data_IF_020273872924
#
_entry.id   IF_020273872924
#
_cell.length_a   1.000
_cell.length_b   1.000
_cell.length_c   1.000
_cell.angle_alpha   90.00
_cell.angle_beta   90.00
_cell.angle_gamma   90.00
#
_symmetry.space_group_name_H-M   'P 1'
#
loop_
_entity.id
_entity.type
_entity.pdbx_description
1 polymer ?
#
# COMPACT_ATOMS: atom_id res chain seq x y z
N UNK A 1 -1.49 25.19 -14.62
CA UNK A 1 -1.60 23.41 -14.66
C UNK A 1 -1.17 23.65 -16.88
N UNK A 2 -0.93 22.59 -17.23
CA UNK A 2 -0.49 22.52 -19.10
C UNK A 2 -2.17 21.92 -18.88
N UNK A 3 -2.62 22.99 -20.17
CA UNK A 3 -4.25 22.55 -20.23
C UNK A 3 -3.65 21.60 -21.76
N UNK A 4 -3.91 20.62 -22.42
CA UNK A 4 -3.76 19.80 -23.38
C UNK A 4 -4.92 18.96 -24.10
N UNK A 5 -5.82 19.02 -25.47
CA UNK A 5 -6.60 17.83 -25.96
C UNK A 5 -5.59 16.94 -25.39
N UNK A 6 -6.85 15.77 -25.42
CA UNK A 6 -6.14 14.24 -25.35
C UNK A 6 -6.23 13.65 -26.95
N UNK A 7 -5.39 13.35 -27.12
CA UNK A 7 -5.11 12.24 -28.50
C UNK A 7 -4.11 11.48 -28.74
N UNK A 8 -3.83 10.29 -28.95
CA UNK A 8 -3.13 9.12 -29.10
C UNK A 8 -1.76 9.53 -28.98
N UNK A 9 -1.59 10.41 -29.42
CA UNK A 9 0.07 11.02 -29.19
C UNK A 9 0.12 11.77 -27.64
N UNK A 10 -0.86 12.80 -27.16
CA UNK A 10 -0.95 13.07 -25.86
C UNK A 10 -0.63 12.06 -25.00
N UNK A 11 -1.48 11.43 -25.13
CA UNK A 11 -1.89 9.94 -24.03
C UNK A 11 -0.33 9.27 -24.02
N UNK A 12 0.32 8.99 -25.23
CA UNK A 12 1.29 8.10 -25.19
C UNK A 12 2.86 8.98 -24.52
N UNK A 13 2.68 10.05 -24.91
CA UNK A 13 3.65 11.12 -24.20
C UNK A 13 3.46 11.61 -22.57
N UNK A 14 2.59 11.48 -22.04
CA UNK A 14 2.02 11.53 -21.03
C UNK A 14 2.46 10.10 -20.13
N UNK A 15 1.78 8.75 -20.56
CA UNK A 15 2.20 7.63 -20.04
C UNK A 15 3.74 7.16 -19.70
N UNK A 16 4.71 7.68 -21.00
CA UNK A 16 5.76 7.84 -21.05
C UNK A 16 6.55 8.81 -19.97
N UNK A 17 5.70 9.47 -19.80
CA UNK A 17 5.98 10.43 -18.66
C UNK A 17 6.32 10.25 -17.32
N UNK A 18 5.30 9.69 -16.99
CA UNK A 18 4.87 9.10 -15.68
C UNK A 18 5.45 7.90 -15.83
N UNK A 19 6.09 6.84 -16.40
CA UNK A 19 6.62 5.78 -16.21
C UNK A 19 8.12 6.19 -15.86
N UNK A 20 8.46 7.80 -16.34
CA UNK A 20 9.90 8.04 -15.57
C UNK A 20 10.03 8.05 -14.13
N UNK A 21 9.02 8.18 -13.52
CA UNK A 21 9.02 8.57 -12.18
C UNK A 21 9.18 7.38 -11.52
N UNK A 22 8.96 5.65 -12.27
CA UNK A 22 9.00 4.78 -12.00
C UNK A 22 10.61 4.45 -11.53
N UNK A 23 11.44 4.76 -10.55
CA UNK A 23 12.69 4.21 -10.64
C UNK A 23 13.56 3.02 -11.30
N UNK A 24 13.30 3.12 -12.76
CA UNK A 24 13.98 2.42 -13.55
C UNK A 24 15.42 2.04 -13.24
N UNK A 25 16.32 3.22 -12.34
CA UNK A 25 17.39 3.77 -12.48
C UNK A 25 17.43 3.01 -10.91
N UNK A 26 16.53 1.82 -10.59
CA UNK A 26 17.07 1.18 -9.56
C UNK A 26 18.93 1.07 -9.44
N UNK A 27 19.78 1.02 -10.09
CA UNK A 27 20.86 0.73 -10.26
C UNK A 27 22.07 1.66 -9.14
N UNK A 28 21.16 3.08 -9.41
CA UNK A 28 22.54 3.86 -8.12
C UNK A 28 21.90 3.78 -6.83
N UNK A 29 20.49 3.36 -6.18
CA UNK A 29 19.95 2.98 -5.47
C UNK A 29 19.84 2.03 -5.23
N UNK A 30 19.91 0.99 -5.89
CA UNK A 30 20.22 -0.89 -5.50
C UNK A 30 21.45 -0.93 -4.93
N UNK A 31 22.63 -0.25 -4.97
CA UNK A 31 23.63 -0.42 -4.82
C UNK A 31 23.94 -0.02 -3.28
N UNK A 32 23.38 1.34 -2.81
CA UNK A 32 23.10 1.95 -2.06
C UNK A 32 22.17 0.87 -0.58
N UNK A 33 21.12 0.36 -1.18
CA UNK A 33 20.28 -0.29 -0.59
C UNK A 33 20.61 -1.68 0.18
N UNK A 34 21.60 -2.73 -1.10
CA UNK A 34 21.94 -3.89 -1.14
C UNK A 34 23.42 -4.00 0.16
N UNK A 35 24.09 -2.75 0.11
CA UNK A 35 25.10 -2.57 0.91
C UNK A 35 24.52 -2.78 2.54
N UNK A 36 23.29 -1.32 2.65
CA UNK A 36 22.94 -1.46 4.43
C UNK A 36 22.20 -2.85 4.22
N UNK A 37 21.23 -3.63 3.26
CA UNK A 37 21.15 -4.94 3.85
C UNK A 37 22.15 -6.07 4.17
N UNK A 38 23.32 -6.19 3.47
CA UNK A 38 24.59 -6.90 3.87
C UNK A 38 25.06 -6.17 4.83
N UNK A 39 25.31 -5.19 5.20
CA UNK A 39 25.79 -4.98 6.50
C UNK A 39 24.60 -5.72 7.47
N UNK A 40 23.54 -4.89 7.67
CA UNK A 40 22.46 -5.36 8.80
C UNK A 40 22.74 -6.83 8.58
N UNK A 41 22.67 -7.78 7.81
CA UNK A 41 23.05 -9.39 7.96
C UNK A 41 24.11 -9.71 8.60
N UNK A 42 25.48 -9.25 8.29
CA UNK A 42 26.73 -9.20 8.71
C UNK A 42 26.84 -8.90 10.41
N UNK A 43 26.40 -7.76 10.57
CA UNK A 43 27.12 -6.91 11.92
C UNK A 43 25.69 -6.53 12.35
N UNK A 44 24.07 -7.00 12.19
CA UNK A 44 23.32 -7.53 13.25
C UNK A 44 22.41 -5.96 13.77
N UNK A 45 22.52 -5.87 15.16
CA UNK A 45 22.00 -4.70 15.92
C UNK A 45 23.42 -3.45 15.87
N UNK A 46 24.55 -3.85 15.81
CA UNK A 46 25.78 -2.75 15.20
C UNK A 46 25.40 -1.89 14.05
N UNK A 47 24.92 -2.73 12.92
CA UNK A 47 24.36 -1.83 11.38
C UNK A 47 23.12 -1.07 11.79
N UNK A 48 22.48 -1.34 12.49
CA UNK A 48 21.05 -0.80 12.59
C UNK A 48 21.36 0.29 14.05
N UNK A 49 22.13 0.22 14.69
CA UNK A 49 22.50 1.38 15.42
C UNK A 49 23.47 2.40 14.41
N UNK A 50 24.59 2.36 13.93
CA UNK A 50 25.27 3.09 12.93
C UNK A 50 24.20 3.97 11.66
N UNK A 51 23.61 2.88 11.28
CA UNK A 51 22.67 3.56 10.58
C UNK A 51 21.15 4.66 10.80
N UNK A 52 21.14 4.25 11.61
CA UNK A 52 19.42 5.12 12.70
C UNK A 52 20.99 6.29 13.28
N UNK A 53 21.85 6.20 13.71
CA UNK A 53 22.75 7.81 14.35
C UNK A 53 23.18 8.56 12.44
N UNK A 54 23.37 7.52 11.76
CA UNK A 54 23.90 8.70 10.67
C UNK A 54 22.89 8.92 9.78
N UNK A 55 21.40 8.53 10.08
CA UNK A 55 20.55 8.96 9.02
C UNK A 55 19.73 9.66 10.21
N UNK A 56 19.04 9.06 10.52
CA UNK A 56 18.02 9.78 12.18
C UNK A 56 18.71 10.67 12.90
N UNK A 57 20.01 10.80 12.93
CA UNK A 57 20.82 11.37 14.09
C UNK A 57 20.37 11.49 15.36
N UNK A 58 19.88 10.46 15.90
CA UNK A 58 19.71 9.31 17.10
C UNK A 58 20.18 8.57 17.72
N UNK A 59 20.58 8.36 18.86
CA UNK A 59 21.38 7.38 19.69
C UNK A 59 20.89 6.10 19.98
N UNK A 60 20.79 5.09 19.38
CA UNK A 60 20.17 4.04 19.86
C UNK A 60 21.05 2.95 20.02
N UNK A 61 20.78 2.20 20.94
CA UNK A 61 21.36 1.00 21.28
C UNK A 61 20.24 -0.26 22.06
N UNK A 62 20.80 -1.35 22.69
CA UNK A 62 20.17 -2.15 22.79
C UNK A 62 19.58 -2.49 23.88
N UNK A 63 19.70 -0.78 24.82
CA UNK A 63 18.58 -0.55 25.62
C UNK A 63 17.54 0.48 26.07
N UNK A 64 17.61 0.92 24.40
CA UNK A 64 16.51 1.94 24.22
C UNK A 64 15.81 2.06 22.98
N UNK A 65 16.63 0.70 22.07
CA UNK A 65 15.79 0.61 20.85
C UNK A 65 14.22 0.38 20.66
N UNK A 66 13.61 -0.27 21.86
CA UNK A 66 12.19 -0.66 22.01
C UNK A 66 11.88 0.50 22.55
N UNK A 67 10.72 0.87 22.06
CA UNK A 67 9.93 1.74 22.84
C UNK A 67 9.03 1.16 24.43
N UNK A 68 9.33 2.30 25.46
CA UNK A 68 8.65 1.44 26.57
C UNK A 68 7.80 2.27 26.93
N UNK A 69 6.64 1.04 27.61
CA UNK A 69 5.21 2.22 28.36
C UNK A 69 5.06 2.95 29.34
N UNK A 70 6.05 3.63 29.39
CA UNK A 70 6.09 4.58 29.88
C UNK A 70 6.74 5.88 29.35
N UNK A 71 7.12 5.72 28.07
CA UNK A 71 6.98 6.32 26.36
C UNK A 71 5.39 6.34 25.90
N UNK A 72 5.03 5.23 26.27
CA UNK A 72 3.26 4.92 25.64
C UNK A 72 2.92 6.49 26.40
N UNK A 73 2.86 6.13 27.63
CA UNK A 73 2.43 6.62 28.86
C UNK A 73 2.33 8.70 28.29
N UNK A 74 3.71 8.84 28.34
CA UNK A 74 4.21 9.81 28.35
C UNK A 74 3.72 10.78 26.91
N UNK A 75 3.46 9.81 25.86
CA UNK A 75 2.83 10.22 24.23
C UNK A 75 1.24 10.83 24.75
N UNK A 76 0.92 9.71 25.35
CA UNK A 76 -1.25 10.10 25.73
C UNK A 76 -0.79 11.41 26.34
N UNK A 77 -0.32 11.92 26.99
CA UNK A 77 -0.33 13.33 28.00
C UNK A 77 0.13 14.06 27.01
N UNK A 78 1.01 14.27 26.15
CA UNK A 78 1.30 15.12 24.97
C UNK A 78 0.45 15.28 23.63
N UNK A 79 -0.35 14.04 23.48
CA UNK A 79 -1.66 14.00 22.50
C UNK A 79 -2.97 15.20 22.72
N UNK A 80 -3.15 15.80 21.80
CA UNK A 80 -5.04 16.07 22.12
C UNK A 80 -6.06 15.54 22.19
N UNK A 81 -6.68 15.50 23.50
CA UNK A 81 -7.72 14.84 23.32
C UNK A 81 -8.91 14.54 22.00
N UNK A 82 -8.97 15.80 21.44
CA UNK A 82 -9.68 15.73 19.89
C UNK A 82 -9.15 15.06 18.82
N UNK A 83 -7.46 14.98 18.41
CA UNK A 83 -7.17 14.03 18.08
C UNK A 83 -6.88 12.85 18.55
N UNK A 84 -6.96 12.57 19.64
CA UNK A 84 -7.54 10.82 19.98
C UNK A 84 -8.11 10.31 19.59
N UNK A 85 -9.23 11.22 20.08
CA UNK A 85 -10.67 11.20 19.62
C UNK A 85 -11.00 10.43 18.32
N UNK A 86 -10.45 11.41 16.87
CA UNK A 86 -10.14 11.19 15.76
C UNK A 86 -9.76 9.87 14.91
N UNK A 87 -8.39 9.46 15.86
CA UNK A 87 -8.42 8.55 15.79
C UNK A 87 -8.67 6.89 16.18
N UNK A 88 -9.65 6.80 17.26
CA UNK A 88 -10.16 6.03 17.61
C UNK A 88 -11.58 5.86 16.67
N UNK A 89 -12.12 6.81 15.57
CA UNK A 89 -12.95 7.18 15.04
C UNK A 89 -12.54 6.43 13.65
N UNK A 90 -11.37 6.92 13.31
CA UNK A 90 -10.69 6.58 12.24
C UNK A 90 -10.69 4.90 12.14
N UNK A 91 -9.93 4.57 13.45
CA UNK A 91 -9.57 3.04 13.76
C UNK A 91 -11.46 2.41 13.50
N UNK A 92 -12.28 2.14 14.15
CA UNK A 92 -13.79 2.00 14.23
C UNK A 92 -13.83 1.77 12.53
N UNK A 93 -13.65 2.75 11.81
CA UNK A 93 -13.97 2.86 10.11
C UNK A 93 -13.44 2.26 9.44
N UNK A 94 -12.05 2.01 9.31
CA UNK A 94 -10.85 0.90 9.13
C UNK A 94 -11.39 -0.44 9.17
N UNK A 95 -11.78 -0.75 10.75
CA UNK A 95 -11.74 -2.33 11.39
C UNK A 95 -13.16 -2.65 11.02
N UNK A 96 -13.36 -1.95 10.94
CA UNK A 96 -15.22 -2.32 9.77
C UNK A 96 -15.47 -2.54 8.13
N UNK A 97 -14.63 -1.76 7.52
CA UNK A 97 -14.35 -1.83 6.60
C UNK A 97 -13.25 -3.26 5.55
N UNK A 98 -12.68 -3.20 7.03
CA UNK A 98 -11.65 -4.60 6.34
C UNK A 98 -12.11 -6.17 6.89
N UNK A 99 -12.91 -6.04 8.35
CA UNK A 99 -13.65 -6.96 8.62
C UNK A 99 -14.50 -7.28 7.14
N UNK A 100 -15.24 -6.76 6.12
CA UNK A 100 -15.85 -7.36 5.27
C UNK A 100 -14.82 -7.96 4.28
N UNK A 101 -13.62 -8.47 4.58
CA UNK A 101 -12.30 -8.63 3.17
C UNK A 101 -11.87 -10.76 4.52
N UNK A 102 -12.52 -10.46 5.40
CA UNK A 102 -12.34 -11.64 6.29
C UNK A 102 -12.81 -12.65 4.98
N UNK A 103 -11.46 -13.94 5.14
CA UNK A 103 -12.07 -15.27 4.30
C UNK A 103 -11.83 -16.77 5.47
N UNK A 104 -13.09 -17.07 5.37
CA UNK A 104 -13.09 -18.37 5.74
C UNK A 104 -12.71 -19.50 5.55
N UNK A 105 -12.32 -20.83 6.08
CA UNK A 105 -12.30 -22.00 5.54
C UNK A 105 -12.92 -22.86 5.02
N UNK A 106 -12.98 -23.77 3.88
CA UNK A 106 -14.30 -24.27 3.22
C UNK A 106 -13.41 -25.65 2.77
N UNK A 107 -14.47 -26.51 2.22
CA UNK A 107 -14.57 -27.92 2.44
C UNK A 107 -15.89 -28.12 1.52
N UNK A 108 -15.30 -29.28 0.50
CA UNK A 108 -16.55 -30.03 -0.24
C UNK A 108 -16.03 -31.13 -0.29
N UNK A 109 -17.33 -32.03 -0.20
CA UNK A 109 -17.66 -33.79 0.50
C UNK A 109 -18.13 -34.17 -0.72
N UNK A 110 -17.51 -35.36 -1.45
CA UNK A 110 -18.28 -36.08 -2.17
C UNK A 110 -17.67 -37.73 -1.49
N UNK A 111 -18.06 -38.71 -2.05
CA UNK A 111 -18.38 -40.21 -2.10
C UNK A 111 -16.68 -40.49 -1.93
N UNK A 112 -15.68 -40.38 -0.37
CA UNK A 112 -14.66 -41.06 -0.21
C UNK A 112 -13.53 -39.92 -0.71
N UNK A 113 -14.23 -38.42 -1.01
CA UNK A 113 -13.33 -37.38 -1.56
C UNK A 113 -13.76 -36.43 -0.42
N UNK A 114 -12.59 -35.64 0.04
CA UNK A 114 -12.71 -34.14 0.88
C UNK A 114 -11.87 -33.16 0.16
N UNK A 115 -12.08 -32.33 -0.47
CA UNK A 115 -11.44 -30.89 -0.94
C UNK A 115 -11.64 -29.65 -0.16
N UNK A 116 -10.85 -29.03 0.04
CA UNK A 116 -10.67 -27.66 0.77
C UNK A 116 -9.66 -26.71 0.86
N UNK A 117 -10.15 -25.77 1.32
CA UNK A 117 -9.04 -24.58 1.29
C UNK A 117 -8.64 -24.43 3.31
N UNK A 118 -7.77 -24.62 3.77
CA UNK A 118 -7.50 -23.69 5.00
C UNK A 118 -7.39 -22.54 5.07
N UNK A 119 -8.02 -21.76 5.27
CA UNK A 119 -7.43 -19.94 5.76
C UNK A 119 -6.58 -19.69 7.02
N UNK A 120 -5.73 -19.14 7.06
CA UNK A 120 -4.52 -19.08 8.31
C UNK A 120 -3.65 -17.69 8.41
N UNK A 121 -3.70 -17.07 9.39
CA UNK A 121 -3.59 -16.15 10.12
C UNK A 121 -1.84 -15.98 9.86
N UNK A 122 -1.24 -14.78 9.31
CA UNK A 122 0.58 -15.15 9.39
C UNK A 122 0.50 -15.05 11.06
N UNK A 123 1.71 -15.59 11.70
CA UNK A 123 1.59 -16.14 12.81
C UNK A 123 2.94 -14.35 13.40
N UNK A 124 3.58 -14.15 12.62
CA UNK A 124 4.00 -12.32 13.36
C UNK A 124 4.39 -12.04 11.78
N UNK A 125 4.21 -10.43 12.26
CA UNK A 125 3.80 -9.67 10.81
C UNK A 125 4.87 -8.27 11.20
N UNK A 126 5.86 -7.52 10.20
CA UNK A 126 6.58 -6.24 10.58
C UNK A 126 5.34 -5.23 10.14
N UNK A 127 5.27 -4.20 9.98
CA UNK A 127 4.72 -3.14 9.48
C UNK A 127 6.16 -2.27 9.51
N UNK A 128 6.09 -1.09 8.83
CA UNK A 128 6.78 -0.26 8.92
C UNK A 128 6.60 1.03 8.73
N UNK A 129 6.15 1.81 9.65
CA UNK A 129 5.95 2.96 9.60
C UNK A 129 6.93 4.88 9.26
N UNK A 130 6.74 5.09 7.95
CA UNK A 130 7.70 6.28 7.87
C UNK A 130 6.98 7.60 8.89
N UNK A 131 8.45 8.37 9.02
CA UNK A 131 8.66 9.43 9.56
C UNK A 131 9.05 10.60 8.69
N UNK A 132 9.96 11.31 9.55
CA UNK A 132 10.85 12.56 9.29
C UNK A 132 10.42 13.83 8.32
N UNK A 133 9.90 14.22 7.44
CA UNK A 133 9.60 15.37 7.11
C UNK A 133 7.88 15.74 7.86
N UNK A 134 7.10 14.29 7.32
CA UNK A 134 5.42 14.38 8.05
C UNK A 134 5.55 13.13 9.07
N UNK A 135 4.11 12.97 10.18
CA UNK A 135 4.06 12.39 11.12
C UNK A 135 2.87 11.43 10.19
N UNK A 136 2.76 10.04 10.61
CA UNK A 136 1.63 9.23 10.04
C UNK A 136 1.06 8.46 10.29
N UNK A 137 0.31 9.30 11.58
CA UNK A 137 -0.68 8.04 12.81
C UNK A 137 -1.71 7.46 11.59
N UNK A 138 -1.94 8.23 10.72
CA UNK A 138 -3.20 7.10 9.74
C UNK A 138 -2.33 5.89 9.15
N UNK A 139 -1.15 6.13 8.43
CA UNK A 139 -0.33 5.01 8.36
C UNK A 139 -0.13 3.91 9.58
N UNK A 140 -0.32 4.32 10.46
CA UNK A 140 0.11 3.19 11.51
C UNK A 140 -1.73 1.99 11.39
N UNK A 141 -2.66 3.02 11.65
CA UNK A 141 -3.98 2.32 11.47
C UNK A 141 -4.16 1.46 9.90
N UNK A 142 -3.96 2.06 9.18
CA UNK A 142 -3.52 1.88 7.51
C UNK A 142 -2.96 0.00 7.25
N UNK A 143 -1.71 0.17 7.78
CA UNK A 143 -0.78 -0.84 8.31
C UNK A 143 -1.76 -1.88 9.08
N UNK A 144 -1.86 -1.80 10.54
CA UNK A 144 -1.72 -2.05 11.62
C UNK A 144 -3.28 -3.05 11.46
N UNK A 145 -4.09 -2.35 10.95
CA UNK A 145 -5.82 -2.65 11.30
C UNK A 145 -6.12 -4.14 10.28
N UNK A 146 -5.82 -4.65 9.11
CA UNK A 146 -6.33 -5.52 8.31
C UNK A 146 -5.58 -6.33 9.19
N UNK A 147 -4.18 -6.25 9.43
CA UNK A 147 -3.41 -7.34 10.01
C UNK A 147 -4.18 -8.06 10.77
N UNK A 148 -4.39 -7.23 12.23
CA UNK A 148 -5.56 -7.48 13.70
C UNK A 148 -6.40 -8.11 13.36
N UNK A 149 -7.22 -7.42 11.42
CA UNK A 149 -8.33 -8.27 11.26
C UNK A 149 -8.34 -9.51 10.90
N UNK A 150 -7.59 -9.70 10.14
CA UNK A 150 -6.78 -11.40 9.67
C UNK A 150 -6.56 -11.99 10.80
N UNK A 151 -6.28 -11.76 11.81
CA UNK A 151 -6.42 -12.63 12.95
C UNK A 151 -4.57 -12.97 13.42
N UNK A 152 -4.13 -11.97 13.18
CA UNK A 152 -2.25 -11.93 13.02
C UNK A 152 -1.81 -12.04 14.68
N UNK A 153 -0.89 -13.12 14.88
CA UNK A 153 -1.04 -13.31 16.69
C UNK A 153 -0.12 -11.92 17.06
N UNK A 154 1.11 -11.75 16.41
CA UNK A 154 2.02 -10.59 16.94
C UNK A 154 1.95 -9.73 15.42
N UNK A 155 2.17 -8.36 16.02
CA UNK A 155 2.51 -7.59 14.85
C UNK A 155 3.78 -6.22 15.63
N UNK A 156 4.88 -6.16 15.38
CA UNK A 156 6.12 -5.59 15.00
C UNK A 156 6.24 -4.41 14.04
N UNK A 157 6.06 -3.39 14.95
CA UNK A 157 6.45 -2.54 14.48
C UNK A 157 7.76 -1.65 14.05
N UNK A 158 8.43 -0.98 12.98
CA UNK A 158 9.52 0.21 12.91
C UNK A 158 8.95 1.14 12.21
N UNK A 159 9.70 2.20 13.56
CA UNK A 159 9.48 3.74 12.83
C UNK A 159 10.64 4.52 12.87
N UNK A 160 11.53 5.28 12.48
CA UNK A 160 12.76 6.18 12.74
C UNK A 160 11.85 7.12 14.32
N UNK A 161 13.01 7.27 14.74
CA UNK A 161 13.08 8.08 16.00
C UNK A 161 13.54 9.58 15.34
N UNK A 162 13.17 9.71 16.36
CA UNK A 162 13.76 11.87 16.42
C UNK A 162 14.78 11.72 16.79
N UNK A 163 15.65 12.86 16.62
CA UNK A 163 17.05 13.29 16.85
C UNK A 163 17.39 12.99 18.79
N UNK A 164 16.30 13.28 19.24
CA UNK A 164 16.20 13.21 20.73
C UNK A 164 15.85 11.87 21.22
N UNK A 165 16.14 10.79 20.50
CA UNK A 165 15.47 9.08 19.95
C UNK A 165 14.44 8.65 20.86
N UNK A 166 12.85 10.09 20.67
CA UNK A 166 11.92 9.57 21.17
C UNK A 166 10.87 9.35 19.61
N UNK A 167 9.66 8.58 19.32
CA UNK A 167 8.77 8.24 18.10
C UNK A 167 7.73 9.51 18.78
N UNK A 168 7.11 10.33 17.77
CA UNK A 168 6.25 11.03 17.77
C UNK A 168 5.28 10.40 18.31
N UNK A 169 4.41 11.57 19.35
CA UNK A 169 3.29 10.88 20.39
C UNK A 169 2.05 10.56 19.72
N UNK A 170 2.01 11.19 18.42
CA UNK A 170 0.41 10.99 17.74
C UNK A 170 0.72 9.24 16.75
N UNK A 171 2.09 8.81 17.04
CA UNK A 171 2.70 7.73 15.99
C UNK A 171 2.33 6.55 17.08
N UNK A 172 2.97 6.88 18.12
CA UNK A 172 3.00 5.83 19.43
C UNK A 172 1.45 5.33 19.77
N UNK A 173 0.67 6.88 20.18
CA UNK A 173 -0.81 6.44 20.15
C UNK A 173 -1.75 6.10 19.06
N UNK A 174 -1.58 5.89 17.88
CA UNK A 174 -1.98 5.40 17.17
C UNK A 174 -1.77 3.52 16.85
N UNK A 175 -0.50 3.29 17.28
CA UNK A 175 -0.11 2.06 17.59
C UNK A 175 -0.45 1.22 18.66
N UNK A 176 -0.59 2.32 19.95
CA UNK A 176 -1.02 1.52 21.11
C UNK A 176 -2.33 1.32 20.64
N UNK A 177 -3.50 2.11 20.16
CA UNK A 177 -4.83 2.34 19.79
C UNK A 177 -4.97 1.24 18.47
N UNK A 178 -4.01 1.13 17.67
CA UNK A 178 -4.46 -0.52 16.78
C UNK A 178 -4.08 -1.28 17.14
N UNK A 179 -3.51 -1.60 18.47
CA UNK A 179 -2.78 -2.95 19.22
C UNK A 179 -1.60 -3.46 18.65
N UNK A 180 -0.40 -2.69 17.89
CA UNK A 180 1.00 -3.15 17.74
C UNK A 180 1.21 -3.49 19.12
N UNK A 181 2.18 -4.77 19.17
CA UNK A 181 2.82 -5.35 20.18
C UNK A 181 4.02 -4.87 20.79
N UNK A 182 4.78 -4.46 20.12
CA UNK A 182 6.13 -4.12 20.04
C UNK A 182 6.12 -3.24 19.25
N UNK A 183 7.14 -1.81 19.76
CA UNK A 183 7.30 -0.77 18.70
C UNK A 183 9.51 -0.43 18.68
N UNK A 184 9.99 -0.76 17.37
CA UNK A 184 11.40 -0.16 17.80
C UNK A 184 11.88 0.67 16.85
N UNK A 185 12.66 1.27 17.53
CA UNK A 185 12.85 3.01 16.94
C UNK A 185 14.54 3.26 16.06
N UNK A 186 13.74 2.58 14.92
CA UNK A 186 14.29 2.47 13.84
C UNK A 186 13.83 2.52 12.85
N UNK A 187 14.51 3.67 11.38
CA UNK A 187 13.70 4.20 10.25
C UNK A 187 14.76 3.44 9.50
N UNK A 188 14.37 3.59 7.55
CA UNK A 188 14.98 3.26 6.67
C UNK A 188 15.38 1.87 6.07
N UNK A 189 15.90 1.63 5.53
CA UNK A 189 16.30 0.55 5.03
C UNK A 189 16.63 -0.54 5.80
N UNK A 190 17.45 -0.39 7.15
CA UNK A 190 17.91 -0.58 8.16
C UNK A 190 16.89 -1.91 8.76
N UNK A 191 15.72 -0.77 9.44
CA UNK A 191 14.36 -1.03 9.33
C UNK A 191 13.94 -2.57 9.35
N UNK A 192 13.74 -2.47 8.09
CA UNK A 192 13.74 -3.39 7.07
C UNK A 192 14.04 -4.34 7.07
N UNK A 193 15.33 -4.70 6.60
CA UNK A 193 16.46 -5.52 6.90
C UNK A 193 16.17 -6.16 8.30
N UNK A 194 16.38 -5.18 9.28
CA UNK A 194 16.44 -5.74 10.82
C UNK A 194 15.40 -6.77 10.87
N UNK A 195 14.02 -6.52 10.38
CA UNK A 195 13.25 -7.24 10.78
C UNK A 195 12.74 -8.33 9.66
N UNK A 196 13.42 -8.45 7.98
CA UNK A 196 13.44 -9.37 7.61
C UNK A 196 14.30 -10.21 8.21
N UNK A 197 15.76 -9.96 8.53
CA UNK A 197 16.53 -11.30 8.71
C UNK A 197 16.70 -11.65 10.76
N UNK A 198 16.26 -10.43 11.12
CA UNK A 198 16.71 -10.44 12.38
C UNK A 198 17.37 -10.39 13.20
N UNK A 199 17.55 -9.58 14.40
CA UNK A 199 18.97 -9.39 15.36
C UNK A 199 18.81 -9.79 16.36
N UNK A 200 19.47 -9.18 17.66
CA UNK A 200 19.88 -9.12 19.03
C UNK A 200 18.59 -9.03 19.31
N UNK A 201 18.10 -7.44 19.13
CA UNK A 201 17.53 -6.38 19.68
C UNK A 201 15.74 -6.60 18.39
N UNK A 202 16.17 -6.65 17.33
CA UNK A 202 14.41 -6.62 16.29
C UNK A 202 14.57 -8.48 15.94
N UNK A 203 13.08 -8.80 16.18
CA UNK A 203 12.92 -10.34 16.08
C UNK A 203 12.94 -10.32 14.75
N UNK A 204 13.22 -10.88 13.68
CA UNK A 204 13.02 -11.60 12.59
C UNK A 204 11.14 -11.82 12.71
N UNK A 205 10.43 -11.33 11.54
CA UNK A 205 9.26 -11.57 11.03
C UNK A 205 8.95 -12.36 10.19
N UNK A 206 7.55 -13.11 9.96
CA UNK A 206 7.30 -13.75 8.81
C UNK A 206 6.75 -13.49 7.81
N UNK A 207 6.68 -11.90 7.89
CA UNK A 207 6.41 -11.17 6.45
C UNK A 207 5.99 -9.85 6.76
N UNK A 208 6.74 -9.18 6.12
CA UNK A 208 6.68 -7.92 5.52
C UNK A 208 6.08 -7.45 4.91
N UNK A 209 4.29 -6.82 4.71
CA UNK A 209 3.51 -6.60 3.88
C UNK A 209 3.27 -7.82 2.79
N UNK A 210 3.04 -8.46 2.52
CA UNK A 210 3.27 -9.91 1.62
C UNK A 210 4.15 -9.83 0.05
N UNK A 211 4.66 -8.59 -0.09
CA UNK A 211 6.00 -8.16 -1.09
C UNK A 211 7.33 -8.75 -0.87
N UNK A 212 7.62 -9.60 0.13
CA UNK A 212 8.66 -10.25 0.40
C UNK A 212 8.88 -11.42 -0.39
N UNK A 213 9.27 -11.53 -2.17
CA UNK A 213 9.58 -12.41 -2.53
C UNK A 213 11.03 -12.54 -2.46
N UNK A 214 11.36 -14.25 -2.30
CA UNK A 214 12.64 -13.88 -1.72
C UNK A 214 13.43 -13.66 -0.92
N UNK A 215 13.05 -13.25 0.08
CA UNK A 215 13.44 -12.39 1.35
C UNK A 215 14.20 -10.91 0.67
N UNK A 216 13.53 -10.51 0.18
CA UNK A 216 13.59 -8.92 -0.25
C UNK A 216 12.74 -8.41 -0.10
N UNK A 217 12.38 -6.93 0.67
CA UNK A 217 10.88 -6.76 0.67
C UNK A 217 10.66 -5.38 -0.43
N UNK A 218 9.86 -5.63 -1.24
CA UNK A 218 9.68 -4.60 -2.18
C UNK A 218 9.25 -3.37 -1.24
N UNK A 219 9.85 -2.65 -1.67
CA UNK A 219 9.84 -1.17 -1.38
C UNK A 219 8.99 -0.40 -2.21
N UNK A 220 8.25 -1.09 -3.11
CA UNK A 220 7.78 -0.11 -4.59
C UNK A 220 6.21 -0.15 -3.68
N UNK A 221 5.36 -0.57 -2.75
CA UNK A 221 4.34 -0.49 -2.48
C UNK A 221 3.97 0.69 -0.73
N UNK A 222 5.50 1.33 -0.74
CA UNK A 222 5.67 2.22 0.73
C UNK A 222 6.04 3.42 0.14
N UNK A 223 6.66 3.42 -0.66
CA UNK A 223 7.04 4.96 -1.44
C UNK A 223 6.86 5.16 -3.14
N UNK A 224 6.28 4.76 -3.76
CA UNK A 224 6.12 5.39 -5.15
C UNK A 224 5.48 6.59 -5.58
N UNK A 225 5.71 7.51 -6.36
CA UNK A 225 5.34 9.11 -5.82
C UNK A 225 3.79 8.68 -6.01
N UNK A 226 3.00 9.86 -5.17
CA UNK A 226 1.41 9.42 -5.04
C UNK A 226 0.77 9.96 -6.29
N UNK A 227 -0.21 9.96 -6.45
CA UNK A 227 -0.71 9.60 -7.95
C UNK A 227 -2.37 10.31 -7.42
N UNK A 228 -2.91 11.30 -7.94
CA UNK A 228 -4.44 11.42 -8.28
C UNK A 228 -5.06 11.91 -9.74
N UNK A 229 -6.14 11.59 -10.09
CA UNK A 229 -6.48 11.31 -11.22
C UNK A 229 -8.25 12.00 -11.11
N UNK A 230 -8.19 13.09 -11.28
CA UNK A 230 -9.88 13.04 -11.57
C UNK A 230 -10.75 13.00 -12.97
N UNK A 231 -11.61 12.38 -12.94
CA UNK A 231 -12.30 12.46 -13.99
C UNK A 231 -13.72 13.42 -13.98
N UNK A 232 -13.58 14.16 -14.61
CA UNK A 232 -14.83 14.95 -14.53
C UNK A 232 -15.74 15.64 -16.11
N UNK A 233 -16.73 15.67 -15.54
CA UNK A 233 -17.70 16.36 -16.94
C UNK A 233 -17.63 18.20 -16.40
N UNK A 234 -18.80 18.92 -17.13
CA UNK A 234 -18.80 19.92 -17.29
C UNK A 234 -19.74 20.55 -15.78
N UNK A 235 -20.53 18.93 -14.97
CA UNK A 235 -21.05 19.06 -13.82
C UNK A 235 -20.43 19.31 -12.58
N UNK A 236 -18.59 19.22 -12.65
CA UNK A 236 -17.60 19.40 -11.63
C UNK A 236 -17.91 20.79 -11.10
N UNK A 237 -17.77 20.52 -9.62
CA UNK A 237 -17.33 21.95 -9.14
C UNK A 237 -15.87 22.44 -9.71
N UNK A 238 -15.24 23.43 -10.27
CA UNK A 238 -13.80 23.62 -10.22
C UNK A 238 -13.14 24.08 -9.10
N UNK A 239 -13.63 24.79 -8.07
CA UNK A 239 -12.65 24.64 -7.10
C UNK A 239 -12.91 23.34 -5.84
N UNK A 240 -13.57 22.53 -6.46
CA UNK A 240 -13.19 20.77 -5.55
C UNK A 240 -12.49 20.37 -6.09
N UNK A 241 -12.70 19.76 -7.53
CA UNK A 241 -10.81 19.87 -8.13
C UNK A 241 -10.28 20.01 -8.63
N UNK A 242 -9.82 21.53 -7.94
CA UNK A 242 -8.83 22.33 -8.03
C UNK A 242 -7.96 21.61 -6.70
N UNK A 243 -8.60 21.66 -5.05
CA UNK A 243 -8.27 21.48 -4.22
C UNK A 243 -8.17 19.71 -4.07
N UNK A 244 -8.86 18.53 -5.02
CA UNK A 244 -8.21 17.56 -4.95
C UNK A 244 -7.09 17.85 -5.47
N UNK A 245 -6.77 18.14 -6.79
CA UNK A 245 -5.46 17.72 -7.45
C UNK A 245 -4.09 18.35 -6.52
N UNK A 246 -4.34 19.36 -5.84
CA UNK A 246 -3.40 19.80 -5.13
C UNK A 246 -3.13 18.75 -3.62
N UNK A 247 -4.02 18.55 -2.87
CA UNK A 247 -4.13 17.41 -2.03
C UNK A 247 -2.63 16.43 -2.44
N UNK A 248 -2.64 15.59 -3.43
CA UNK A 248 -1.90 15.20 -3.78
C UNK A 248 -0.33 15.43 -4.15
N UNK A 249 -0.30 16.78 -5.23
CA UNK A 249 0.74 17.76 -5.46
C UNK A 249 1.35 18.20 -4.39
N UNK A 250 1.48 18.41 -3.29
CA UNK A 250 1.66 18.32 -2.10
C UNK A 250 2.60 17.53 -1.38
N UNK A 251 2.66 16.51 -1.74
CA UNK A 251 2.83 15.08 -1.37
C UNK A 251 4.27 15.35 -1.31
N UNK A 252 4.76 15.03 -2.68
CA UNK A 252 6.22 15.34 -3.02
C UNK A 252 6.16 15.91 -4.37
N UNK A 253 7.70 16.12 -4.91
CA UNK A 253 8.03 17.10 -5.93
C UNK A 253 7.34 16.25 -7.59
N UNK A 254 7.76 14.62 -7.19
CA UNK A 254 7.61 13.66 -7.87
C UNK A 254 6.40 13.51 -8.74
N UNK A 255 4.96 13.32 -7.14
CA UNK A 255 3.63 13.27 -7.18
C UNK A 255 3.18 13.90 -8.55
N UNK A 256 1.82 12.83 -9.09
CA UNK A 256 1.47 13.53 -10.37
C UNK A 256 -0.13 13.60 -9.78
N UNK A 257 -0.41 15.09 -10.39
CA UNK A 257 -2.18 15.70 -10.74
C UNK A 257 -2.37 15.46 -11.71
N UNK A 258 -3.94 14.72 -12.33
CA UNK A 258 -3.78 14.71 -13.30
C UNK A 258 -5.87 15.34 -13.53
N UNK A 259 -6.27 16.08 -14.36
CA UNK A 259 -7.82 16.46 -14.75
C UNK A 259 -7.70 15.48 -15.73
N UNK A 260 -8.72 14.62 -15.66
CA UNK A 260 -9.40 14.12 -17.40
C UNK A 260 -10.33 14.56 -17.59
N UNK A 261 -11.45 15.23 -18.61
CA UNK A 261 -12.67 15.82 -18.61
C UNK A 261 -12.91 16.14 -20.12
N UNK A 262 -13.92 16.37 -20.28
CA UNK A 262 -14.78 16.45 -21.65
C UNK A 262 -15.38 18.08 -21.73
N UNK A 263 -15.25 18.87 -20.77
CA UNK A 263 -15.37 20.85 -20.82
C UNK A 263 -13.92 21.21 -21.22
N UNK A 264 -13.61 22.33 -21.71
CA UNK A 264 -12.73 23.21 -22.19
C UNK A 264 -12.97 24.26 -21.31
N UNK A 265 -14.20 24.50 -20.93
CA UNK A 265 -14.95 25.38 -19.90
C UNK A 265 -14.09 25.11 -18.24
N UNK A 266 -14.57 24.01 -18.08
CA UNK A 266 -13.93 22.98 -16.72
C UNK A 266 -12.58 23.29 -16.24
N UNK A 267 -11.99 22.90 -17.73
CA UNK A 267 -10.65 22.68 -17.72
C UNK A 267 -9.85 23.83 -17.38
N UNK A 268 -10.21 24.99 -17.85
CA UNK A 268 -9.88 26.67 -17.71
C UNK A 268 -9.84 26.88 -16.33
N UNK A 269 -11.33 26.52 -15.87
CA UNK A 269 -11.61 26.94 -14.57
C UNK A 269 -11.02 26.46 -13.37
N UNK A 270 -10.43 25.64 -13.55
CA UNK A 270 -9.77 24.43 -12.11
C UNK A 270 -8.46 24.96 -12.65
N UNK A 271 -8.26 25.24 -14.17
CA UNK A 271 -6.23 26.21 -14.04
C UNK A 271 -6.68 27.20 -13.36
N UNK A 272 -7.18 27.66 -13.57
CA UNK A 272 -7.54 29.53 -12.60
C UNK A 272 -7.58 29.11 -11.13
N UNK A 273 -8.37 28.31 -10.65
CA UNK A 273 -8.57 28.16 -9.17
C UNK A 273 -7.25 27.23 -8.72
N UNK A 274 -6.52 26.56 -9.53
CA UNK A 274 -5.10 25.90 -8.96
C UNK A 274 -3.95 27.04 -9.00
N UNK A 275 -4.30 28.06 -9.57
CA UNK A 275 -3.11 29.02 -9.29
C UNK A 275 -3.48 30.19 -8.11
N UNK A 276 -4.82 30.19 -7.54
CA UNK A 276 -5.36 31.01 -6.94
C UNK A 276 -4.41 30.39 -5.68
N UNK A 277 -4.90 29.02 -5.31
CA UNK A 277 -4.50 28.30 -4.05
C UNK A 277 -3.06 27.84 -3.68
N UNK A 278 -2.54 27.71 -4.97
CA UNK A 278 -1.15 27.29 -4.74
C UNK A 278 -0.54 28.93 -4.04
N UNK A 279 -0.72 29.97 -4.64
CA UNK A 279 -0.38 31.26 -3.42
C UNK A 279 -0.62 31.26 -1.88
N UNK A 280 -1.65 30.46 -1.81
CA UNK A 280 -2.19 30.38 -0.35
C UNK A 280 -1.06 29.30 -0.06
N UNK A 281 -0.81 28.22 0.09
CA UNK A 281 -0.82 27.00 0.39
C UNK A 281 0.83 27.10 0.71
N UNK A 282 1.30 26.34 2.25
CA UNK A 282 2.27 26.37 2.75
C UNK A 282 3.48 25.47 2.59
N UNK A 283 3.26 23.83 1.05
CA UNK A 283 3.86 23.61 0.62
C UNK A 283 4.02 23.85 -0.72
N UNK A 284 3.78 25.21 -1.22
CA UNK A 284 3.78 25.92 -2.82
C UNK A 284 5.62 25.28 -3.90
N UNK A 285 6.15 25.45 -3.02
CA UNK A 285 7.21 24.97 -3.97
C UNK A 285 7.10 23.79 -4.16
N UNK A 286 7.18 22.79 -3.29
CA UNK A 286 6.83 21.11 -3.25
C UNK A 286 5.52 21.25 -4.64
N UNK A 287 4.22 21.87 -4.71
CA UNK A 287 3.31 21.78 -5.33
C UNK A 287 3.74 21.89 -7.01
N UNK A 288 4.23 23.40 -6.90
CA UNK A 288 4.68 23.73 -7.97
C UNK A 288 5.53 22.85 -8.85
N UNK A 289 6.35 22.12 -8.26
CA UNK A 289 7.71 21.05 -9.08
C UNK A 289 6.69 19.84 -9.31
N UNK A 290 5.79 19.67 -8.57
CA UNK A 290 5.18 18.55 -9.12
C UNK A 290 3.97 18.76 -10.06
N UNK A 291 3.20 20.16 -10.05
CA UNK A 291 2.77 20.39 -11.35
C UNK A 291 3.34 21.06 -12.62
N UNK A 292 4.15 21.87 -12.74
CA UNK A 292 5.43 21.69 -13.22
C UNK A 292 6.05 20.36 -14.45
N UNK A 293 5.99 19.05 -13.60
CA UNK A 293 7.07 18.15 -14.38
C UNK A 293 5.85 16.89 -14.26
N UNK A 294 4.80 16.79 -13.59
CA UNK A 294 3.50 16.06 -13.78
C UNK A 294 2.23 16.36 -13.01
N UNK A 295 2.08 17.69 -13.72
CA UNK A 295 0.35 18.25 -13.55
C UNK A 295 -0.25 18.02 -15.00
N UNK A 296 -0.79 17.58 -14.76
CA UNK A 296 -1.79 17.60 -16.48
C UNK A 296 -3.24 17.95 -16.48
N UNK A 297 -3.61 19.11 -17.14
CA UNK A 297 -5.23 18.96 -17.21
C UNK A 297 -5.25 18.67 -18.80
N UNK A 298 -6.06 17.50 -19.28
CA UNK A 298 -6.42 16.70 -20.74
C UNK A 298 -7.90 17.09 -20.95
N UNK A 299 -8.14 17.26 -21.75
CA UNK A 299 -9.32 17.84 -22.65
C UNK A 299 -9.68 16.60 -23.89
N UNK A 300 -10.73 15.48 -23.71
CA UNK A 300 -11.33 14.43 -24.00
C UNK A 300 -12.08 15.16 -24.69
N UNK A 301 -12.28 14.63 -26.46
CA UNK A 301 -13.29 14.57 -27.10
C UNK A 301 -14.73 14.09 -26.90
N UNK A 302 -14.76 13.04 -25.94
CA UNK A 302 -15.82 12.27 -25.53
C UNK A 302 -15.28 11.67 -24.10
N UNK A 303 -16.21 10.73 -23.39
CA UNK A 303 -16.23 10.37 -22.04
C UNK A 303 -15.12 8.82 -22.32
N UNK A 304 -15.64 8.26 -23.60
CA UNK A 304 -15.11 6.48 -23.31
C UNK A 304 -13.75 6.94 -24.15
N UNK A 305 -13.26 7.95 -24.25
CA UNK A 305 -11.70 8.36 -24.83
C UNK A 305 -11.30 8.97 -23.55
N UNK A 306 -11.92 9.27 -22.45
CA UNK A 306 -11.15 9.58 -21.34
C UNK A 306 -11.34 8.50 -20.25
N UNK A 307 -12.40 7.48 -20.03
CA UNK A 307 -12.35 6.78 -19.59
C UNK A 307 -10.92 5.45 -20.40
N UNK A 308 -10.80 5.13 -21.32
CA UNK A 308 -10.03 4.56 -22.25
C UNK A 308 -8.34 5.01 -21.44
N UNK A 309 -8.51 6.32 -21.41
CA UNK A 309 -6.74 7.10 -20.79
C UNK A 309 -6.69 6.68 -18.88
N UNK A 310 -7.93 6.99 -19.36
CA UNK A 310 -8.35 6.83 -17.18
C UNK A 310 -7.34 5.11 -17.13
N UNK A 311 -7.90 4.25 -17.40
CA UNK A 311 -7.33 2.88 -17.31
C UNK A 311 -6.42 2.65 -17.82
N UNK A 312 -5.54 3.17 -18.81
CA UNK A 312 -4.50 2.76 -19.84
C UNK A 312 -3.61 3.64 -18.20
N UNK A 313 -3.60 4.59 -17.65
CA UNK A 313 -2.88 4.96 -16.16
C UNK A 313 -3.04 4.83 -15.10
N UNK A 314 -4.20 4.36 -14.48
CA UNK A 314 -3.97 3.14 -13.83
C UNK A 314 -3.53 3.84 -12.52
N UNK A 315 -3.78 4.76 -12.04
CA UNK A 315 -3.68 5.85 -11.08
C UNK A 315 -4.09 5.38 -9.86
N UNK A 316 -3.34 5.58 -8.69
CA UNK A 316 -3.45 4.91 -7.13
C UNK A 316 -4.68 6.03 -6.99
N UNK A 317 -5.04 6.89 -6.69
CA UNK A 317 -6.24 7.47 -5.99
C UNK A 317 -7.06 8.13 -7.54
N UNK A 318 -8.26 7.26 -8.05
CA UNK A 318 -9.16 7.88 -8.77
C UNK A 318 -10.76 8.50 -8.41
N UNK A 319 -10.72 9.63 -8.69
CA UNK A 319 -11.93 10.30 -7.97
C UNK A 319 -12.52 10.44 -9.52
N UNK A 320 -14.06 10.43 -9.67
CA UNK A 320 -15.41 10.58 -10.48
C UNK A 320 -15.80 11.32 -10.01
N UNK A 321 -15.75 12.66 -10.77
CA UNK A 321 -16.88 13.61 -10.54
C UNK A 321 -17.65 14.38 -11.77
N UNK A 322 -18.82 13.15 -12.31
CA UNK A 322 -19.90 13.04 -13.24
C UNK A 322 -21.41 13.79 -12.85
N UNK A 323 -22.12 13.68 -14.02
CA UNK A 323 -23.38 13.75 -13.77
C UNK A 323 -24.00 12.15 -13.27
N UNK A 324 -23.40 11.26 -13.68
CA UNK A 324 -23.80 9.64 -13.70
C UNK A 324 -22.38 9.10 -12.94
N UNK A 325 -21.51 8.87 -11.96
CA UNK A 325 -20.55 8.93 -11.55
C UNK A 325 -20.57 7.32 -11.24
N UNK A 326 -21.47 7.00 -10.79
CA UNK A 326 -21.55 5.12 -10.62
C UNK A 326 -21.80 4.63 -11.95
N UNK A 327 -22.50 5.06 -13.17
CA UNK A 327 -22.23 4.58 -14.35
C UNK A 327 -20.99 4.50 -14.56
N UNK A 328 -20.05 5.46 -14.89
CA UNK A 328 -18.85 5.72 -15.09
C UNK A 328 -17.96 4.43 -14.44
N UNK A 329 -17.99 4.54 -13.17
CA UNK A 329 -17.30 3.60 -12.07
C UNK A 329 -17.21 2.25 -12.86
N UNK A 330 -18.89 2.03 -13.25
CA UNK A 330 -18.60 0.40 -14.09
C UNK A 330 -17.87 0.15 -14.89
N UNK A 331 -17.31 1.33 -15.84
CA UNK A 331 -15.88 0.97 -16.95
C UNK A 331 -14.85 1.24 -16.41
N UNK A 332 -14.32 1.90 -15.17
CA UNK A 332 -13.20 1.70 -14.33
C UNK A 332 -12.35 0.71 -14.20
N UNK A 333 -11.54 0.01 -14.78
CA UNK A 333 -10.67 -1.22 -14.32
C UNK A 333 -10.10 -1.29 -13.82
N UNK A 334 -8.48 -0.02 -13.32
CA UNK A 334 -7.29 0.21 -13.18
C UNK A 334 -7.14 1.58 -12.32
N UNK A 335 -7.37 0.93 -11.27
CA UNK A 335 -7.33 1.79 -9.86
C UNK A 335 -6.78 1.89 -8.61
N UNK A 336 -6.10 2.22 -7.70
CA UNK A 336 -5.65 1.70 -6.33
C UNK A 336 -7.31 1.57 -5.24
N UNK A 337 -7.72 3.14 -5.58
CA UNK A 337 -8.80 3.46 -5.11
C UNK A 337 -10.17 4.09 -5.77
N UNK A 338 -11.12 3.94 -5.58
CA UNK A 338 -12.13 4.92 -6.74
C UNK A 338 -13.17 5.68 -5.85
N UNK A 339 -13.04 6.94 -5.79
CA UNK A 339 -13.76 7.94 -5.19
C UNK A 339 -14.53 8.18 -6.05
N UNK A 340 -16.47 8.28 -5.93
CA UNK A 340 -17.35 8.69 -6.59
C UNK A 340 -18.04 10.06 -6.17
N UNK A 341 -18.04 11.34 -6.92
CA UNK A 341 -19.02 12.13 -6.99
C UNK A 341 -17.87 13.21 -5.85
N UNK A 342 -18.23 14.74 -5.99
CA UNK A 342 -17.91 16.00 -5.46
C UNK A 342 -17.74 15.66 -3.73
N UNK A 343 -18.40 15.11 -3.46
CA UNK A 343 -17.86 15.03 -1.90
C UNK A 343 -17.10 13.68 -1.33
N UNK A 344 -16.75 13.11 -2.36
CA UNK A 344 -15.69 11.94 -2.18
C UNK A 344 -14.34 12.38 -1.95
N UNK A 345 -13.55 13.07 -0.99
CA UNK A 345 -12.25 13.44 -1.87
C UNK A 345 -11.40 12.37 -1.41
N UNK A 346 -10.28 12.58 -1.58
CA UNK A 346 -8.92 11.65 -1.26
C UNK A 346 -8.98 12.10 0.10
N UNK A 347 -8.71 12.61 0.62
CA UNK A 347 -8.40 13.23 2.24
C UNK A 347 -9.57 12.08 2.97
N UNK A 348 -10.40 12.18 2.56
CA UNK A 348 -11.84 11.45 3.04
C UNK A 348 -11.09 9.94 3.14
N UNK A 349 -10.72 9.66 2.48
CA UNK A 349 -10.50 7.68 1.95
C UNK A 349 -8.55 7.53 2.79
N UNK A 350 -7.90 8.34 2.81
CA UNK A 350 -7.02 8.53 3.46
C UNK A 350 -7.02 8.36 5.04
N UNK A 351 -7.88 9.46 6.05
CA UNK A 351 -7.84 9.36 6.78
C UNK A 351 -8.85 8.63 7.92
N UNK A 352 -10.33 8.84 6.79
CA UNK A 352 -11.75 8.33 8.15
C UNK A 352 -11.88 7.54 7.21
N UNK A 353 -12.54 6.91 5.94
CA UNK A 353 -13.57 6.48 5.31
C UNK A 353 -13.59 4.71 5.50
N UNK A 354 -12.06 4.34 5.85
CA UNK A 354 -12.41 2.99 6.34
C UNK A 354 -11.72 1.94 5.03
N UNK A 355 -11.40 2.34 3.71
CA UNK A 355 -10.29 1.59 2.60
C UNK A 355 -9.31 1.93 3.00
N UNK A 356 -8.57 1.15 2.30
CA UNK A 356 -6.83 1.31 2.99
C UNK A 356 -6.12 1.78 2.01
N UNK A 357 -5.60 3.17 2.52
CA UNK A 357 -4.59 4.41 1.51
C UNK A 357 -3.07 3.11 1.08
N UNK A 358 -2.84 2.48 1.33
CA UNK A 358 -1.38 1.50 1.15
C UNK A 358 -1.98 0.87 -0.14
N UNK A 359 -2.02 2.33 -1.16
CA UNK A 359 -2.42 1.80 -2.83
C UNK A 359 -1.28 1.54 -3.93
N UNK A 360 -1.50 0.86 -4.84
CA UNK A 360 -0.48 0.69 -6.04
C UNK A 360 -0.24 2.00 -6.56
N UNK A 361 0.49 2.54 -7.03
CA UNK A 361 1.26 3.55 -7.35
C UNK A 361 1.90 2.90 -8.85
N UNK A 362 2.35 4.22 -9.68
CA UNK A 362 2.77 3.83 -11.49
C UNK A 362 2.43 2.93 -12.01
N UNK A 363 1.32 3.07 -11.71
CA UNK A 363 0.42 2.12 -13.16
C UNK A 363 0.25 0.51 -12.65
N UNK A 364 0.47 0.05 -11.11
CA UNK A 364 0.45 -1.27 -10.82
C UNK A 364 -0.73 -1.29 -10.72
N UNK A 365 -2.00 -0.95 -10.51
CA UNK A 365 -2.96 -1.08 -10.54
C UNK A 365 -3.61 -1.63 -10.90
N UNK A 366 -3.17 -2.16 -12.31
CA UNK A 366 -3.53 -2.96 -13.79
C UNK A 366 -3.62 -4.47 -13.01
N UNK A 367 -2.80 -4.74 -11.73
CA UNK A 367 -2.50 -5.89 -11.81
C UNK A 367 -2.08 -6.19 -9.97
N UNK A 368 -2.29 -4.97 -9.23
CA UNK A 368 -1.91 -5.27 -7.57
C UNK A 368 -3.19 -4.41 -6.96
N UNK A 369 -3.13 -4.90 -5.50
CA UNK A 369 -4.50 -4.46 -4.94
C UNK A 369 -4.00 -3.62 -3.99
N UNK A 370 -5.13 -3.03 -3.14
CA UNK A 370 -4.82 -2.20 -1.79
C UNK A 370 -4.69 -2.97 -0.70
N UNK A 371 -3.56 -2.52 0.17
CA UNK A 371 -3.35 -3.30 1.15
C UNK A 371 -4.32 -3.81 2.11
N UNK A 372 -4.77 -5.07 2.46
CA UNK A 372 -5.91 -5.96 2.66
C UNK A 372 -5.68 -7.00 3.66
N UNK A 373 -7.01 -7.59 4.51
CA UNK A 373 -6.70 -8.75 5.00
C UNK A 373 -6.08 -9.99 3.97
N UNK A 374 -5.77 -10.05 2.72
CA UNK A 374 -5.82 -10.87 1.95
C UNK A 374 -3.88 -10.86 2.02
N UNK A 375 -3.40 -10.10 2.66
CA UNK A 375 -1.75 -9.74 2.52
C UNK A 375 -1.45 -10.27 3.85
N UNK A 376 -2.33 -10.76 4.91
CA UNK A 376 -2.10 -11.55 6.28
C UNK A 376 -2.51 -12.41 6.42
N UNK A 377 -3.33 -13.67 5.25
CA UNK A 377 -3.56 -14.42 5.34
C UNK A 377 -2.62 -15.77 4.62
N UNK A 378 -2.87 -16.94 4.65
CA UNK A 378 -1.98 -18.16 3.25
C UNK A 378 -3.27 -18.98 3.53
N UNK A 379 -3.15 -19.25 2.20
CA UNK A 379 -4.29 -20.24 1.75
C UNK A 379 -3.69 -21.67 1.66
N UNK A 380 -4.16 -23.16 2.21
CA UNK A 380 -3.43 -24.08 1.77
C UNK A 380 -4.37 -25.07 1.33
N UNK A 381 -4.06 -25.75 0.40
CA UNK A 381 -5.16 -27.06 -0.06
C UNK A 381 -5.20 -27.85 1.37
N UNK A 382 -6.35 -28.63 0.79
CA UNK A 382 -6.81 -29.25 1.94
C UNK A 382 -7.26 -30.27 0.96
N UNK A 383 -6.43 -32.17 0.46
CA UNK A 383 -6.84 -33.23 -0.46
C UNK A 383 -7.10 -34.20 0.67
N UNK A 384 -8.18 -35.15 0.88
CA UNK A 384 -8.05 -36.40 1.29
C UNK A 384 -9.30 -37.11 0.15
N UNK A 385 -8.57 -38.24 -0.11
CA UNK A 385 -8.77 -39.52 -0.67
C UNK A 385 -9.16 -40.95 0.32
N UNK A 386 -10.30 -41.61 0.48
CA UNK A 386 -10.48 -42.70 0.79
C UNK A 386 -9.62 -43.52 0.12
N UNK A 387 -9.34 -44.85 0.03
CA UNK A 387 -8.59 -45.77 -0.93
C UNK A 387 -9.31 -45.85 -1.99
N UNK A 388 -10.93 -46.85 -1.61
CA UNK A 388 -11.99 -46.56 -2.83
C UNK A 388 -11.97 -45.59 -4.12
N UNK A 389 -12.06 -44.52 -3.63
CA UNK A 389 -11.93 -42.73 -3.77
C UNK A 389 -10.63 -42.67 -4.88
N UNK A 390 -9.58 -43.24 -4.66
CA UNK A 390 -8.32 -43.24 -5.21
C UNK A 390 -8.18 -44.23 -6.23
N UNK A 391 -8.57 -45.43 -5.77
CA UNK A 391 -8.69 -46.54 -6.88
C UNK A 391 -9.44 -46.36 -8.26
N UNK A 392 -10.68 -45.67 -8.36
CA UNK A 392 -10.97 -44.84 -9.85
C UNK A 392 -10.34 -44.30 -10.20
N UNK A 393 -9.18 -43.47 -9.84
CA UNK A 393 -8.57 -42.32 -10.54
C UNK A 393 -7.04 -42.66 -10.57
N UNK A 394 -6.46 -43.54 -10.21
CA UNK A 394 -4.97 -44.10 -9.85
C UNK A 394 -4.56 -44.05 -11.11
N UNK A 395 -5.03 -44.99 -12.25
CA UNK A 395 -4.21 -45.11 -13.40
C UNK A 395 -4.30 -44.06 -14.26
N UNK A 396 -4.94 -43.03 -13.91
CA UNK A 396 -5.19 -41.61 -15.20
C UNK A 396 -3.91 -41.12 -14.40
N UNK A 397 -3.73 -40.83 -13.23
CA UNK A 397 -2.76 -40.49 -12.23
C UNK A 397 -1.34 -41.06 -12.95
N UNK A 398 -1.06 -41.89 -12.92
CA UNK A 398 0.33 -42.84 -13.02
C UNK A 398 0.47 -42.61 -14.57
N UNK A 399 -0.57 -42.33 -15.77
CA UNK A 399 -0.28 -42.08 -16.92
C UNK A 399 0.02 -40.61 -17.03
N UNK A 400 -0.52 -39.68 -16.45
CA UNK A 400 -0.23 -38.51 -16.50
C UNK A 400 1.47 -38.11 -15.85
N UNK A 401 1.88 -38.93 -14.92
CA UNK A 401 2.80 -38.60 -14.30
C UNK A 401 4.16 -39.59 -15.21
N UNK A 402 3.68 -40.83 -16.01
CA UNK A 402 4.66 -41.06 -17.26
C UNK A 402 4.16 -40.41 -18.12
N UNK A 403 3.53 -39.21 -18.87
CA UNK A 403 3.76 -38.25 -19.65
C UNK A 403 4.58 -37.55 -19.45
N UNK A 404 5.19 -37.02 -18.15
CA UNK A 404 5.75 -36.03 -17.97
C UNK A 404 7.19 -36.88 -17.32
N UNK A 405 7.36 -37.75 -17.64
CA UNK A 405 8.43 -39.07 -17.76
C UNK A 405 8.95 -38.84 -16.16
N UNK A 406 7.88 -38.60 -14.62
CA UNK A 406 8.14 -38.61 -13.66
C UNK A 406 8.01 -39.76 -12.65
N UNK A 407 8.81 -40.90 -13.41
CA UNK A 407 8.28 -42.28 -12.86
C UNK A 407 8.25 -42.98 -11.43
N UNK A 408 8.77 -41.66 -10.66
CA UNK A 408 8.74 -41.80 -9.25
C UNK A 408 7.30 -40.95 -8.85
N UNK A 409 6.59 -40.26 -9.57
CA UNK A 409 5.41 -40.06 -9.08
C UNK A 409 4.15 -40.99 -9.90
N UNK A 410 4.34 -41.58 -10.67
CA UNK A 410 3.81 -42.77 -11.01
C UNK A 410 3.77 -43.93 -9.82
N UNK A 411 5.21 -44.03 -9.11
CA UNK A 411 5.08 -45.21 -8.60
C UNK A 411 4.46 -44.95 -7.20
N UNK A 412 4.49 -43.32 -7.01
CA UNK A 412 4.03 -43.04 -5.66
C UNK A 412 2.32 -43.48 -5.45
N UNK A 413 1.80 -43.48 -6.63
CA UNK A 413 0.40 -43.85 -6.35
C UNK A 413 -0.10 -45.32 -6.81
N UNK A 414 1.09 -46.27 -7.68
CA UNK A 414 0.66 -47.50 -7.42
C UNK A 414 0.93 -48.52 -6.73
N UNK A 415 1.78 -48.48 -5.59
CA UNK A 415 2.39 -49.00 -4.92
C UNK A 415 1.14 -48.74 -3.59
N UNK A 416 0.43 -47.85 -3.63
CA UNK A 416 -0.98 -48.02 -2.88
C UNK A 416 -1.83 -49.11 -3.12
N UNK A 417 -1.71 -49.66 -4.26
CA UNK A 417 -2.99 -50.75 -4.54
C UNK A 417 -2.07 -52.16 -5.42
N UNK A 418 -0.77 -52.38 -4.75
CA UNK A 418 0.24 -53.46 -4.86
C UNK A 418 -0.16 -54.13 -3.47
#
# INVERSE_FOLDING_TARGET
MRILKLTEDTRKDILQNLLKRSPNNYGEFEGRVNAIIEEVRNNRDQAVFNYTKQFDGADINAGNILVTEEEIAEAYEQVDTTLLAVIRKSLVNIKKYHEKQVQNSWFTTEDGIILGQKVTALATVGVYVPGGKAVYPSSVLMNVLPAKVAGVDRIVMCTPPGKDGKVYPSTLVAAKEAGVDEIYKVGGAQAIAAMAFGTESVPKVVALAKKAVFGYVSIDSIAGPSEILVLADETANPCYVAADLLSQAEHDEMASAILITTSQKLAEEVSAEIDQFVAELSRKEIIQKSLDNYGYILVADNMEEAIDTVNAIASEHMEIVTADPFHVMTKIRNAGAIFIGEYSSEPLGDYFAGPNHVLPTNGTAKFFSALSVDDFIKKSSIISYSREALEKVHKDIEQFAECEKLTAHANSIRVRFE
#
